data_IF_254737212617
#
_entry.id   IF_254737212617
#
_cell.length_a   1.000
_cell.length_b   1.000
_cell.length_c   1.000
_cell.angle_alpha   90.00
_cell.angle_beta   90.00
_cell.angle_gamma   90.00
#
_symmetry.space_group_name_H-M   'P 1'
#
loop_
_entity.id
_entity.type
_entity.pdbx_description
1 polymer ?
#
# COMPACT_ATOMS: atom_id res chain seq x y z
N UNK A 1 -7.25 4.23 -8.25
CA UNK A 1 -7.49 3.38 -8.41
C UNK A 1 -9.07 2.57 -8.51
N UNK A 2 -9.83 2.24 -9.40
CA UNK A 2 -11.00 1.58 -9.60
C UNK A 2 -11.19 1.07 -10.18
N UNK A 3 -12.19 0.40 -10.07
CA UNK A 3 -13.26 -0.70 -10.60
C UNK A 3 -14.35 0.10 -11.37
N UNK A 4 -15.06 0.78 -10.29
CA UNK A 4 -16.55 1.06 -10.70
C UNK A 4 -17.60 2.38 -10.42
N UNK A 5 -16.49 3.33 -9.76
CA UNK A 5 -16.66 5.12 -9.54
C UNK A 5 -17.21 5.45 -10.64
N UNK A 6 -18.46 5.40 -10.43
CA UNK A 6 -19.23 6.51 -11.53
C UNK A 6 -18.99 7.89 -11.85
N UNK A 7 -19.09 7.93 -13.08
CA UNK A 7 -18.63 9.49 -14.11
C UNK A 7 -19.18 10.71 -13.00
N UNK A 8 -20.67 10.51 -12.01
CA UNK A 8 -21.13 11.40 -11.00
C UNK A 8 -20.09 11.83 -9.79
N UNK A 9 -19.68 10.39 -9.34
CA UNK A 9 -18.65 10.59 -8.20
C UNK A 9 -17.06 10.91 -8.97
N UNK A 10 -16.76 10.45 -9.69
CA UNK A 10 -15.10 10.84 -10.41
C UNK A 10 -15.13 12.80 -10.80
N UNK A 11 -16.18 13.04 -11.34
CA UNK A 11 -16.27 14.58 -11.20
C UNK A 11 -16.19 15.30 -9.53
N UNK A 12 -17.46 14.72 -8.37
CA UNK A 12 -17.50 15.08 -7.29
C UNK A 12 -15.93 15.25 -6.59
N UNK A 13 -14.99 13.89 -7.30
CA UNK A 13 -13.68 14.19 -6.40
C UNK A 13 -12.85 14.64 -7.31
N UNK A 14 -13.00 15.09 -8.33
CA UNK A 14 -12.29 16.07 -9.01
C UNK A 14 -12.68 17.77 -8.69
N UNK A 15 -13.58 17.70 -8.30
CA UNK A 15 -14.48 19.22 -8.25
C UNK A 15 -13.76 19.60 -6.74
N UNK A 16 -13.25 18.56 -5.58
CA UNK A 16 -12.88 18.39 -4.30
C UNK A 16 -11.89 19.67 -4.40
N UNK A 17 -10.95 19.46 -4.67
CA UNK A 17 -9.42 20.59 -4.98
C UNK A 17 -10.04 22.20 -5.45
N UNK A 18 -11.27 22.18 -5.78
CA UNK A 18 -12.07 23.84 -5.68
C UNK A 18 -11.00 24.61 -7.12
N UNK A 19 -10.90 24.13 -7.82
CA UNK A 19 -9.93 24.56 -8.82
C UNK A 19 -8.47 24.53 -8.97
N UNK A 20 -7.55 24.09 -7.86
CA UNK A 20 -6.27 24.61 -7.44
C UNK A 20 -5.95 23.43 -8.97
N UNK A 21 -5.13 24.51 -9.69
CA UNK A 21 -3.75 24.01 -11.23
C UNK A 21 -3.07 22.97 -10.47
N UNK A 22 -2.28 23.25 -9.29
CA UNK A 22 -1.65 22.71 -8.67
C UNK A 22 -1.79 20.29 -8.30
N UNK A 23 -2.81 20.62 -8.74
CA UNK A 23 -3.25 19.31 -8.23
C UNK A 23 -4.52 18.41 -9.16
N UNK A 24 -3.67 17.19 -9.97
CA UNK A 24 -4.74 16.82 -10.73
C UNK A 24 -5.40 15.52 -9.81
N UNK A 25 -6.08 15.21 -10.88
CA UNK A 25 -7.29 13.64 -10.39
C UNK A 25 -6.88 13.12 -11.42
N UNK A 26 -6.28 11.42 -11.41
CA UNK A 26 -6.35 10.93 -12.54
C UNK A 26 -7.27 9.44 -12.15
N UNK A 27 -7.90 8.96 -12.87
CA UNK A 27 -8.88 7.97 -12.39
C UNK A 27 -8.25 6.80 -13.50
N UNK A 28 -7.05 5.35 -12.73
CA UNK A 28 -6.92 4.33 -13.43
C UNK A 28 -8.03 3.35 -13.21
N UNK A 29 -8.76 2.83 -13.89
CA UNK A 29 -9.64 1.86 -14.08
C UNK A 29 -8.56 0.30 -14.09
N UNK A 30 -8.87 -0.65 -12.97
CA UNK A 30 -8.09 -1.64 -12.59
C UNK A 30 -9.80 -2.76 -13.09
N UNK A 31 -8.96 -3.67 -14.08
CA UNK A 31 -9.38 -5.05 -14.05
C UNK A 31 -9.75 -6.22 -12.60
N UNK A 32 -10.82 -6.17 -12.10
CA UNK A 32 -10.94 -6.91 -11.31
C UNK A 32 -10.82 -8.41 -11.49
N UNK A 33 -10.81 -8.70 -12.54
CA UNK A 33 -10.40 -10.13 -12.87
C UNK A 33 -9.47 -10.63 -12.76
N UNK A 34 -8.21 -9.86 -12.27
CA UNK A 34 -7.01 -10.05 -12.42
C UNK A 34 -6.93 -10.47 -10.46
N UNK A 35 -7.99 -10.18 -10.21
CA UNK A 35 -7.05 -10.87 -8.71
C UNK A 35 -8.95 -11.38 -7.88
N UNK A 36 -10.01 -12.82 -8.81
CA UNK A 36 -10.53 -13.07 -8.63
C UNK A 36 -10.32 -14.48 -7.59
N UNK A 37 -9.07 -14.58 -7.67
CA UNK A 37 -8.55 -15.92 -7.44
C UNK A 37 -7.88 -15.51 -5.62
N UNK A 38 -7.62 -14.20 -5.29
CA UNK A 38 -6.74 -13.95 -4.16
C UNK A 38 -7.77 -13.31 -2.88
N UNK A 39 -6.98 -14.35 -1.98
CA UNK A 39 -8.25 -14.67 -1.09
C UNK A 39 -8.43 -13.45 -0.31
N UNK A 40 -9.67 -13.66 0.20
CA UNK A 40 -9.94 -12.68 1.35
C UNK A 40 -10.38 -13.21 2.39
N UNK A 41 -9.85 -12.62 3.42
CA UNK A 41 -10.57 -13.84 4.96
C UNK A 41 -11.40 -13.35 5.08
N UNK A 42 -12.31 -14.22 5.44
CA UNK A 42 -13.56 -13.68 6.07
C UNK A 42 -13.90 -13.04 7.06
N UNK A 43 -12.63 -12.96 7.93
CA UNK A 43 -12.92 -12.31 9.09
C UNK A 43 -12.83 -10.74 8.73
N UNK A 44 -12.39 -10.42 7.79
CA UNK A 44 -11.83 -8.74 7.06
C UNK A 44 -12.96 -8.41 6.43
N UNK A 45 -14.38 -8.88 6.98
CA UNK A 45 -16.03 -7.88 6.42
C UNK A 45 -15.77 -7.02 6.00
N UNK A 46 -15.04 -5.82 6.32
CA UNK A 46 -15.34 -4.27 5.54
C UNK A 46 -13.66 -4.40 4.60
N UNK A 47 -13.18 -5.66 4.32
CA UNK A 47 -12.19 -5.44 2.80
C UNK A 47 -12.77 -5.95 2.35
N UNK A 48 -12.50 -5.06 1.13
CA UNK A 48 -12.56 -5.44 -0.82
C UNK A 48 -11.43 -6.25 -1.03
N UNK A 49 -11.67 -6.77 -2.22
CA UNK A 49 -10.67 -6.95 -3.61
C UNK A 49 -9.67 -5.61 -3.75
N UNK A 50 -9.90 -4.55 -3.94
CA UNK A 50 -9.55 -2.90 -4.34
C UNK A 50 -8.06 -2.83 -3.32
N UNK A 51 -7.81 -3.72 -1.96
CA UNK A 51 -6.78 -3.67 -1.25
C UNK A 51 -5.62 -3.81 -2.27
N UNK A 52 -5.28 -5.19 -2.89
CA UNK A 52 -4.81 -5.24 -3.81
C UNK A 52 -4.07 -4.84 -4.57
N UNK A 53 -5.21 -3.51 -5.39
CA UNK A 53 -4.75 -2.92 -6.53
C UNK A 53 -3.47 -1.84 -6.23
N UNK A 54 -2.91 -1.88 -5.37
CA UNK A 54 -1.59 -1.03 -5.30
C UNK A 54 -0.76 -2.00 -5.59
N UNK A 55 -0.69 -2.95 -5.25
CA UNK A 55 0.27 -4.28 -6.31
C UNK A 55 0.80 -3.79 -8.02
N UNK A 56 -0.42 -2.63 -8.35
CA UNK A 56 -0.38 -2.64 -9.88
C UNK A 56 0.42 -1.49 -9.68
N UNK A 57 0.65 -0.59 -8.85
CA UNK A 57 1.17 0.65 -9.30
C UNK A 57 2.38 0.79 -9.97
N UNK A 58 3.53 -0.26 -10.07
CA UNK A 58 4.36 0.00 -10.94
C UNK A 58 3.90 -0.10 -12.32
N UNK A 59 2.92 -0.75 -13.07
CA UNK A 59 2.50 -0.99 -14.16
C UNK A 59 1.58 0.39 -14.48
N UNK A 60 0.91 0.62 -13.55
CA UNK A 60 -0.19 1.57 -14.08
C UNK A 60 0.55 3.15 -13.86
N UNK A 61 1.80 3.24 -13.36
CA UNK A 61 2.60 4.52 -13.45
C UNK A 61 3.62 4.32 -14.23
N UNK A 62 4.00 4.00 -15.53
CA UNK A 62 5.17 3.41 -15.96
C UNK A 62 6.14 4.88 -16.02
N UNK A 63 5.64 6.03 -16.03
CA UNK A 63 6.61 6.64 -16.21
C UNK A 63 7.28 7.55 -15.08
N UNK A 64 6.83 7.34 -13.68
CA UNK A 64 6.63 7.20 -12.54
C UNK A 64 7.98 6.84 -11.83
N UNK A 65 8.45 7.26 -11.16
CA UNK A 65 9.33 6.42 -10.42
C UNK A 65 9.46 5.93 -8.91
N UNK A 66 8.49 6.94 -8.52
CA UNK A 66 7.95 6.99 -7.06
C UNK A 66 6.57 7.48 -6.78
N UNK A 67 5.91 6.82 -5.70
CA UNK A 67 4.62 7.30 -5.28
C UNK A 67 4.64 7.26 -3.54
N UNK A 68 3.92 7.84 -3.31
CA UNK A 68 3.16 8.01 -2.02
C UNK A 68 1.80 7.52 -2.07
N UNK A 69 1.50 6.08 -1.67
CA UNK A 69 0.24 5.32 -1.69
C UNK A 69 -0.32 5.54 -0.21
N UNK A 70 -1.52 5.90 -0.28
CA UNK A 70 -2.33 6.06 0.69
C UNK A 70 -3.75 4.91 0.83
N UNK A 71 -4.22 4.32 2.06
CA UNK A 71 -5.61 4.01 2.27
C UNK A 71 -6.32 4.95 2.46
N UNK A 72 -7.85 4.88 2.09
CA UNK A 72 -8.82 5.17 1.57
C UNK A 72 -9.55 5.80 2.93
N UNK A 73 -9.24 5.40 4.00
CA UNK A 73 -9.67 5.85 5.29
C UNK A 73 -8.50 6.62 6.28
N UNK A 74 -6.68 6.96 5.71
CA UNK A 74 -6.09 7.94 6.05
C UNK A 74 -6.73 9.67 5.84
N UNK A 75 -6.80 9.77 6.86
CA UNK A 75 -6.61 11.78 6.49
C UNK A 75 -5.35 12.30 6.87
N UNK A 76 -4.89 12.66 5.81
CA UNK A 76 -3.67 13.72 5.97
C UNK A 76 -3.78 15.35 6.61
N UNK A 77 -2.63 15.13 7.85
CA UNK A 77 -3.33 16.16 8.96
C UNK A 77 -1.73 17.46 8.84
N UNK A 78 -1.09 16.66 8.19
CA UNK A 78 -0.07 17.65 7.89
C UNK A 78 0.85 17.85 6.84
N UNK A 79 1.90 18.43 6.07
CA UNK A 79 2.77 18.47 5.30
C UNK A 79 3.43 17.30 4.87
N UNK A 80 3.33 16.79 3.73
CA UNK A 80 3.29 15.21 3.24
C UNK A 80 4.91 15.18 2.54
N UNK A 81 5.62 16.47 2.01
CA UNK A 81 6.83 16.97 1.30
C UNK A 81 8.00 16.31 2.58
N UNK A 82 7.91 16.15 3.57
CA UNK A 82 8.83 15.20 4.56
C UNK A 82 9.29 13.79 3.60
N UNK A 83 8.07 13.12 3.85
CA UNK A 83 7.60 11.90 3.19
C UNK A 83 8.07 11.22 1.69
N UNK A 84 7.21 12.40 0.79
CA UNK A 84 8.10 12.39 -0.50
C UNK A 84 9.84 12.29 -0.62
N UNK A 85 10.40 13.43 0.09
CA UNK A 85 11.70 13.57 0.22
C UNK A 85 12.11 12.30 1.23
N UNK A 86 11.92 11.26 1.78
CA UNK A 86 12.38 10.40 2.22
C UNK A 86 13.47 9.45 1.52
N UNK A 87 15.03 9.56 1.62
CA UNK A 87 16.02 8.94 0.86
C UNK A 87 15.46 7.48 1.10
N UNK A 88 15.34 6.47 0.33
CA UNK A 88 14.62 5.23 0.42
C UNK A 88 16.36 3.96 0.92
N UNK A 89 17.61 4.64 -0.33
CA UNK A 89 18.49 4.18 0.16
C UNK A 89 18.18 3.10 -0.94
N UNK A 90 19.11 1.57 -0.70
CA UNK A 90 18.70 0.12 -1.24
C UNK A 90 17.12 -0.03 -1.17
N UNK A 91 16.31 0.50 -0.12
CA UNK A 91 14.73 -0.23 -0.37
C UNK A 91 13.83 -0.10 -1.08
N UNK A 92 12.81 -0.55 -1.14
CA UNK A 92 12.08 -0.74 -2.18
C UNK A 92 10.65 0.22 -1.69
N UNK A 93 10.32 0.15 -0.38
CA UNK A 93 9.37 0.85 0.15
C UNK A 93 10.19 1.39 1.84
N UNK A 94 9.21 2.55 2.02
CA UNK A 94 9.21 2.45 3.54
C UNK A 94 7.83 2.83 3.85
N UNK A 95 7.45 2.15 5.38
CA UNK A 95 6.19 2.40 5.94
C UNK A 95 6.33 2.39 7.85
N UNK A 96 5.66 2.87 8.32
CA UNK A 96 5.56 2.39 9.77
C UNK A 96 5.39 1.34 10.19
N UNK A 97 5.94 0.47 11.27
CA UNK A 97 6.38 -0.90 11.89
C UNK A 97 5.07 -1.14 13.14
N UNK A 98 4.52 -2.03 12.89
CA UNK A 98 3.21 -2.05 13.45
C UNK A 98 4.42 -2.67 15.18
N UNK A 99 5.16 -2.82 14.92
CA UNK A 99 5.93 -3.16 16.34
C UNK A 99 5.18 -4.35 16.94
N UNK A 100 5.23 -4.68 18.15
CA UNK A 100 4.67 -5.57 18.73
C UNK A 100 3.35 -6.60 18.36
N UNK A 101 2.68 -6.15 17.85
CA UNK A 101 1.84 -6.45 16.68
C UNK A 101 2.17 -6.90 15.48
N UNK A 102 2.86 -6.41 15.05
CA UNK A 102 3.48 -7.01 13.69
C UNK A 102 4.14 -7.87 14.11
N UNK A 103 4.85 -8.48 14.95
CA UNK A 103 5.65 -9.49 15.60
C UNK A 103 4.85 -11.06 15.99
N UNK A 104 3.55 -10.29 16.69
CA UNK A 104 2.25 -11.59 16.20
C UNK A 104 1.78 -11.64 15.30
N UNK A 105 1.71 -10.64 14.05
CA UNK A 105 1.10 -11.63 12.60
C UNK A 105 2.49 -12.27 11.74
N UNK A 106 3.61 -11.99 12.11
CA UNK A 106 4.65 -12.68 11.58
C UNK A 106 4.84 -14.19 11.79
N UNK A 107 4.37 -14.38 13.35
CA UNK A 107 4.50 -15.64 13.77
C UNK A 107 3.35 -16.25 13.18
N UNK A 108 2.01 -15.99 12.77
CA UNK A 108 0.93 -16.66 12.63
C UNK A 108 1.39 -16.77 11.28
N UNK A 109 1.66 -16.12 10.68
CA UNK A 109 1.83 -16.25 8.97
C UNK A 109 2.94 -16.99 8.56
N UNK A 110 4.01 -17.26 9.99
CA UNK A 110 5.12 -18.74 9.35
C UNK A 110 6.45 -17.68 9.07
N UNK A 111 6.44 -16.07 9.28
CA UNK A 111 7.93 -15.66 9.01
C UNK A 111 8.53 -15.09 10.04
N UNK A 112 9.72 -15.91 10.25
CA UNK A 112 10.71 -16.09 11.33
C UNK A 112 11.73 -14.67 11.04
N UNK A 113 12.81 -14.26 11.99
CA UNK A 113 13.76 -13.26 11.71
C UNK A 113 13.63 -11.68 11.92
N UNK A 114 14.75 -10.95 11.91
CA UNK A 114 14.93 -9.80 12.86
C UNK A 114 14.28 -8.98 12.04
N UNK A 115 13.76 -9.14 10.96
CA UNK A 115 12.92 -8.07 10.02
C UNK A 115 11.97 -7.12 10.74
N UNK A 116 11.27 -6.24 11.04
CA UNK A 116 10.03 -5.74 11.59
C UNK A 116 8.59 -6.16 10.30
N UNK A 117 7.45 -6.04 10.89
CA UNK A 117 6.42 -6.39 10.09
C UNK A 117 5.89 -4.76 10.24
N UNK A 118 5.55 -4.48 9.26
CA UNK A 118 4.91 -3.11 8.66
C UNK A 118 3.43 -2.97 8.49
N UNK A 119 3.05 -1.87 8.54
CA UNK A 119 1.77 -1.31 8.09
C UNK A 119 1.68 -1.25 6.60
N UNK A 120 0.84 -1.64 5.80
CA UNK A 120 0.15 -1.27 4.64
C UNK A 120 -0.40 -0.33 3.86
N UNK A 121 -0.87 0.73 4.73
CA UNK A 121 -1.42 1.95 4.74
C UNK A 121 -1.15 3.11 4.18
N UNK A 122 0.18 3.25 4.21
CA UNK A 122 0.60 4.30 4.15
C UNK A 122 2.47 3.88 3.40
N UNK A 123 2.63 4.36 2.37
CA UNK A 123 3.85 3.66 1.75
C UNK A 123 4.17 4.96 0.89
N UNK A 124 5.71 4.68 0.92
CA UNK A 124 6.70 5.24 0.01
C UNK A 124 6.58 4.24 -0.95
N UNK A 125 7.36 4.20 -2.08
CA UNK A 125 7.59 3.28 -2.59
C UNK A 125 8.71 3.70 -4.22
N UNK A 126 9.46 3.08 -4.48
CA UNK A 126 10.40 3.01 -5.32
C UNK A 126 9.88 2.19 -6.45
N UNK A 127 8.44 2.94 -7.51
CA UNK A 127 8.30 2.47 -8.57
C UNK A 127 9.31 1.80 -9.95
N UNK A 128 10.51 2.60 -9.88
CA UNK A 128 11.38 2.33 -10.89
C UNK A 128 12.07 0.96 -10.38
N UNK A 129 12.47 0.92 -9.02
CA UNK A 129 13.27 -0.16 -8.20
C UNK A 129 11.89 -1.60 -8.33
N UNK A 130 10.88 -1.39 -8.19
CA UNK A 130 9.90 -2.02 -7.97
C UNK A 130 9.71 -2.93 -9.39
N UNK A 131 9.55 -1.88 -10.59
CA UNK A 131 9.50 -2.43 -12.35
C UNK A 131 11.42 -3.70 -12.53
N UNK A 132 12.23 -2.87 -11.91
CA UNK A 132 13.29 -3.77 -12.59
C UNK A 132 13.42 -4.77 -11.62
N UNK A 133 13.04 -5.16 -9.95
CA UNK A 133 12.71 -6.22 -9.76
C UNK A 133 11.72 -7.09 -9.98
N UNK A 134 10.52 -7.22 -11.14
CA UNK A 134 9.69 -8.18 -11.35
C UNK A 134 8.49 -7.78 -9.99
N UNK A 135 8.56 -7.30 -9.55
CA UNK A 135 8.14 -6.77 -8.35
C UNK A 135 5.92 -7.30 -8.41
N UNK A 136 5.51 -6.93 -9.70
CA UNK A 136 4.03 -7.36 -9.60
C UNK A 136 4.16 -8.69 -9.71
N UNK A 137 4.73 -9.16 -10.30
CA UNK A 137 5.13 -10.60 -10.70
C UNK A 137 5.03 -11.76 -9.52
N UNK A 138 6.61 -11.12 -8.58
CA UNK A 138 6.60 -11.79 -7.27
C UNK A 138 5.68 -11.56 -6.09
N UNK A 139 4.72 -10.36 -6.28
CA UNK A 139 3.60 -9.90 -5.07
C UNK A 139 2.23 -10.94 -5.71
N UNK A 140 2.16 -11.15 -6.86
CA UNK A 140 1.14 -12.23 -7.88
C UNK A 140 1.38 -13.57 -7.00
N UNK A 141 2.63 -14.11 -7.53
CA UNK A 141 3.32 -15.77 -7.29
C UNK A 141 3.37 -15.72 -5.82
N UNK A 142 3.57 -14.71 -4.83
CA UNK A 142 3.58 -14.74 -3.56
C UNK A 142 2.14 -14.82 -2.63
N UNK A 143 0.98 -13.98 -3.69
CA UNK A 143 -0.50 -14.01 -2.86
C UNK A 143 -0.72 -15.20 -3.26
N UNK A 144 -0.17 -16.24 -4.17
CA UNK A 144 -0.97 -17.48 -4.67
C UNK A 144 -0.29 -19.05 -3.76
N UNK A 145 1.16 -18.50 -3.42
CA UNK A 145 1.62 -19.31 -2.74
C UNK A 145 1.48 -19.54 -1.06
N UNK A 146 0.91 -18.59 -0.90
CA UNK A 146 0.65 -18.25 0.64
C UNK A 146 -0.70 -18.00 0.96
N UNK A 147 -1.93 -18.56 -0.06
CA UNK A 147 -3.39 -17.80 -0.14
C UNK A 147 -3.33 -18.73 1.08
N UNK A 148 -3.78 -19.58 1.67
CA UNK A 148 -3.85 -20.24 2.64
C UNK A 148 -3.19 -19.71 4.31
N UNK A 149 -2.27 -19.46 4.19
CA UNK A 149 -1.56 -18.75 5.47
C UNK A 149 -1.79 -16.94 5.90
N UNK A 150 -1.68 -16.58 4.57
CA UNK A 150 -2.05 -15.10 4.79
C UNK A 150 -3.03 -14.58 5.28
N UNK A 151 -3.57 -14.06 6.46
CA UNK A 151 -4.25 -13.45 7.19
C UNK A 151 -4.79 -11.90 7.43
N UNK A 152 -3.65 -11.23 6.76
CA UNK A 152 -3.69 -9.78 6.24
C UNK A 152 -3.12 -9.30 5.22
N UNK A 153 -4.22 -9.47 4.26
CA UNK A 153 -3.94 -10.07 2.85
C UNK A 153 -2.92 -9.49 1.84
N UNK A 154 -3.02 -8.51 1.22
CA UNK A 154 -2.32 -7.56 0.81
C UNK A 154 -0.56 -7.03 1.68
N UNK A 155 -1.13 -6.52 3.06
CA UNK A 155 -0.14 -6.66 3.72
C UNK A 155 1.09 -7.65 4.46
N UNK A 156 0.13 -8.58 4.34
CA UNK A 156 1.62 -9.91 3.94
C UNK A 156 2.38 -9.91 3.23
N UNK A 157 1.44 -9.93 2.60
CA UNK A 157 2.37 -9.97 0.82
C UNK A 157 3.49 -9.27 0.33
N UNK A 158 3.14 -7.82 1.18
CA UNK A 158 4.42 -6.74 0.97
C UNK A 158 5.21 -6.85 2.09
N UNK A 159 5.19 -7.22 3.66
CA UNK A 159 6.32 -7.90 4.01
C UNK A 159 7.10 -9.18 3.87
N UNK A 160 6.13 -9.81 3.11
CA UNK A 160 7.38 -11.28 2.55
C UNK A 160 8.11 -10.76 1.41
N UNK A 161 7.52 -10.35 0.29
CA UNK A 161 7.96 -10.15 -0.59
C UNK A 161 9.44 -9.10 -0.86
N UNK A 162 9.09 -8.17 0.14
CA UNK A 162 10.14 -7.23 0.78
C UNK A 162 10.83 -7.34 1.73
N UNK A 163 10.89 -8.01 2.14
CA UNK A 163 11.28 -8.12 3.45
C UNK A 163 12.84 -7.70 3.31
N UNK A 164 13.21 -7.16 4.45
CA UNK A 164 14.67 -6.22 4.60
C UNK A 164 14.89 -5.54 3.61
N UNK A 165 13.69 -4.94 3.02
CA UNK A 165 14.05 -4.25 1.68
C UNK A 165 12.88 -3.28 2.43
N UNK A 166 12.28 -2.64 3.40
CA UNK A 166 11.13 -1.66 3.91
C UNK A 166 12.37 -0.75 4.82
N UNK A 167 12.18 0.47 4.67
CA UNK A 167 12.43 1.32 5.42
C UNK A 167 11.82 2.09 6.62
N UNK A 168 11.86 1.90 7.87
CA UNK A 168 11.14 2.04 8.42
C UNK A 168 11.18 3.49 8.97
N UNK A 169 9.83 4.17 8.59
CA UNK A 169 9.82 5.36 8.92
C UNK A 169 8.85 5.72 10.29
N UNK A 170 8.71 6.97 10.89
CA UNK A 170 8.50 7.31 12.65
C UNK A 170 7.09 6.95 12.48
N UNK A 171 6.88 6.95 13.90
CA UNK A 171 5.36 6.39 14.17
C UNK A 171 3.84 7.38 13.99
N UNK A 172 4.74 8.51 13.40
CA UNK A 172 3.90 9.88 13.59
C UNK A 172 2.84 9.85 12.31
N UNK A 173 3.74 9.11 11.30
CA UNK A 173 2.99 8.98 10.07
C UNK A 173 2.07 8.29 9.75
N UNK A 174 1.89 7.40 10.42
CA UNK A 174 0.80 5.97 10.27
C UNK A 174 0.55 5.55 11.49
N UNK A 175 -0.75 6.11 11.98
CA UNK A 175 -0.64 5.51 13.42
C UNK A 175 -2.87 5.36 13.75
N UNK A 176 -2.85 4.11 13.92
CA UNK A 176 -4.16 3.57 14.23
C UNK A 176 -4.96 4.58 15.36
N UNK A 177 -6.10 5.28 15.37
CA UNK A 177 -6.21 5.82 16.60
C UNK A 177 -5.66 6.77 17.56
N UNK A 178 -4.44 7.82 16.88
CA UNK A 178 -3.68 8.39 17.17
C UNK A 178 -4.53 9.51 17.40
N UNK A 179 -4.84 10.45 18.57
CA UNK A 179 -5.09 11.36 19.26
C UNK A 179 -4.59 12.89 18.79
N UNK A 180 -4.88 13.67 16.92
CA UNK A 180 -3.83 14.65 16.79
C UNK A 180 -4.28 15.40 18.01
N UNK A 181 -3.44 15.78 18.83
CA UNK A 181 -3.23 17.44 19.60
C UNK A 181 -2.28 18.12 19.05
N UNK A 182 -2.82 19.37 18.20
CA UNK A 182 -2.49 20.38 17.27
C UNK A 182 -1.60 20.75 18.05
#
# INVERSE_FOLDING_TARGET
>A
LHRDITPAHQRLLTDWHGGRDDITVVFHPVDAALFADFPIPPELEHVTQEMYYRFLLPTLLPDETRTIYSDVDVCCVGNIRPLWETDLGDNVLAAVSEGAAGEFKKKLIGLEGPAPYFYSGLLVMDLAQMRREDAVSRLFATTAAYAQRIAWPDQDVLNIVFRNRILPLGPAWDGINVRYSP
#
